data_IF_498952342910
#
_entry.id   IF_498952342910
#
_cell.length_a   1.000
_cell.length_b   1.000
_cell.length_c   1.000
_cell.angle_alpha   90.00
_cell.angle_beta   90.00
_cell.angle_gamma   90.00
#
_symmetry.space_group_name_H-M   'P 1'
#
loop_
_entity.id
_entity.type
_entity.pdbx_description
1 polymer ?
#
# COMPACT_ATOMS: atom_id res chain seq x y z
N UNK A 1 66.49 -7.99 -12.04
CA UNK A 1 65.71 -6.57 -12.65
C UNK A 1 64.62 -6.17 -11.40
N UNK A 2 64.59 -5.81 -10.55
CA UNK A 2 64.61 -4.15 -10.14
C UNK A 2 64.00 -3.58 -10.85
N UNK A 3 62.81 -2.45 -10.59
CA UNK A 3 62.63 -2.14 -9.03
C UNK A 3 61.55 -1.33 -8.75
N UNK A 4 60.47 -1.72 -7.71
CA UNK A 4 58.98 -0.81 -8.00
C UNK A 4 59.50 -0.09 -7.46
N UNK A 5 58.24 1.26 -7.39
CA UNK A 5 58.53 2.66 -7.65
C UNK A 5 57.00 2.80 -7.09
N UNK A 6 57.26 3.19 -5.65
CA UNK A 6 55.98 3.84 -4.58
C UNK A 6 56.11 5.19 -4.75
N UNK A 7 55.39 6.24 -4.83
CA UNK A 7 55.27 7.57 -4.00
C UNK A 7 53.81 7.61 -3.86
N UNK A 8 53.58 8.04 -2.46
CA UNK A 8 52.41 8.66 -1.50
C UNK A 8 52.20 9.99 -2.27
N UNK A 9 51.47 10.68 -2.14
CA UNK A 9 50.80 12.20 -1.47
C UNK A 9 49.24 11.86 -1.22
N UNK A 10 48.83 12.17 -0.02
CA UNK A 10 47.67 12.72 0.52
C UNK A 10 47.65 14.24 0.70
N UNK A 11 46.64 14.85 1.37
CA UNK A 11 45.64 15.00 1.00
C UNK A 11 45.36 16.45 1.17
N UNK A 12 44.96 17.64 0.36
CA UNK A 12 44.82 18.92 0.49
C UNK A 12 43.38 19.51 1.20
N UNK A 13 43.05 19.81 2.54
CA UNK A 13 42.46 20.35 3.13
C UNK A 13 42.46 21.66 3.17
N UNK A 14 41.44 22.29 2.47
CA UNK A 14 41.07 23.64 2.78
C UNK A 14 39.47 23.89 3.35
N UNK A 15 39.63 24.86 4.79
CA UNK A 15 39.23 25.46 5.93
C UNK A 15 37.93 26.17 5.41
N UNK A 16 36.69 26.35 5.68
CA UNK A 16 35.92 27.13 6.24
C UNK A 16 35.52 28.48 5.40
N UNK A 17 33.97 28.37 5.67
CA UNK A 17 33.16 29.40 6.06
C UNK A 17 32.11 29.20 7.14
N UNK A 18 31.63 29.41 7.91
CA UNK A 18 30.15 29.69 8.51
C UNK A 18 29.65 30.85 8.59
N UNK A 19 28.47 30.92 8.37
CA UNK A 19 28.03 32.43 8.36
C UNK A 19 26.38 31.83 9.15
N UNK A 20 26.21 31.97 10.37
CA UNK A 20 25.19 32.11 11.11
C UNK A 20 23.85 33.26 10.66
N UNK A 21 22.79 32.99 10.22
CA UNK A 21 21.98 34.18 10.92
C UNK A 21 20.49 33.94 10.58
N UNK A 22 20.17 33.38 12.03
CA UNK A 22 18.69 33.67 12.11
C UNK A 22 18.16 34.79 12.60
N UNK A 23 16.78 35.63 12.25
CA UNK A 23 15.96 36.58 13.05
C UNK A 23 14.86 35.57 13.64
N UNK A 24 15.07 36.31 15.03
CA UNK A 24 14.12 36.04 16.00
C UNK A 24 13.45 37.39 15.71
N UNK A 25 11.97 36.91 16.42
CA UNK A 25 11.17 38.26 16.73
C UNK A 25 10.13 38.35 15.60
N UNK A 26 8.91 38.24 15.94
CA UNK A 26 8.14 38.76 17.12
C UNK A 26 7.03 37.84 17.81
N UNK A 27 6.90 37.77 19.06
CA UNK A 27 5.18 37.62 19.73
C UNK A 27 4.97 38.53 19.67
N UNK A 28 3.42 38.27 19.20
CA UNK A 28 1.99 39.21 19.17
C UNK A 28 1.13 38.12 20.15
N UNK A 29 1.01 38.37 21.21
CA UNK A 29 -0.52 38.43 22.13
C UNK A 29 -1.28 39.43 21.78
N UNK A 30 -2.95 38.67 21.89
CA UNK A 30 -3.85 38.90 21.93
C UNK A 30 -5.14 37.61 22.49
N UNK A 31 -5.80 37.15 23.02
CA UNK A 31 -6.67 37.26 24.16
C UNK A 31 -7.33 38.07 23.37
N UNK A 32 -8.81 37.28 22.88
CA UNK A 32 -9.85 37.19 23.79
C UNK A 32 -11.17 36.14 23.60
N UNK A 33 -11.29 35.45 23.97
CA UNK A 33 -12.59 34.63 24.09
C UNK A 33 -13.58 34.75 23.09
N UNK A 34 -14.30 33.46 22.71
CA UNK A 34 -15.77 33.18 22.53
C UNK A 34 -15.57 31.67 22.78
N UNK A 35 -16.00 30.91 24.00
CA UNK A 35 -16.32 29.75 24.11
C UNK A 35 -17.93 29.43 23.29
N UNK A 36 -17.98 28.36 22.40
CA UNK A 36 -18.29 27.48 22.28
C UNK A 36 -18.37 26.69 22.06
N UNK A 37 -18.56 26.06 23.84
CA UNK A 37 -19.00 24.80 24.04
C UNK A 37 -19.99 24.11 23.23
N UNK A 38 -19.45 23.17 21.63
CA UNK A 38 -20.60 21.98 21.63
C UNK A 38 -19.87 20.84 22.00
N UNK A 39 -21.10 20.57 23.53
CA UNK A 39 -21.34 19.44 23.22
C UNK A 39 -22.44 19.03 22.30
N UNK A 40 -21.37 17.62 21.55
CA UNK A 40 -22.01 16.46 20.79
C UNK A 40 -22.19 15.57 22.27
N UNK A 41 -23.31 15.78 22.67
CA UNK A 41 -23.71 14.19 23.21
C UNK A 41 -23.47 12.97 21.87
N UNK A 42 -23.06 12.11 22.61
CA UNK A 42 -22.71 10.71 22.28
C UNK A 42 -24.08 10.48 22.63
N UNK A 43 -24.95 10.20 21.06
CA UNK A 43 -26.08 9.34 21.19
C UNK A 43 -25.56 8.04 20.05
N UNK A 44 -25.51 6.77 21.26
CA UNK A 44 -25.66 5.64 20.57
C UNK A 44 -26.65 4.97 20.15
N UNK A 45 -27.39 5.76 19.18
CA UNK A 45 -28.64 4.93 18.53
C UNK A 45 -27.93 3.50 18.08
N UNK A 46 -27.88 2.67 19.20
CA UNK A 46 -28.36 0.66 19.02
C UNK A 46 -29.73 0.57 18.37
N UNK A 47 -29.86 1.67 16.94
CA UNK A 47 -31.00 0.88 16.39
C UNK A 47 -30.58 0.08 15.28
N UNK A 48 -31.10 -1.40 15.97
CA UNK A 48 -30.54 -2.68 14.86
C UNK A 48 -31.95 -2.41 14.75
N UNK A 49 -32.74 -2.42 13.42
CA UNK A 49 -33.78 -2.13 13.28
C UNK A 49 -33.65 -3.20 12.09
N UNK A 50 -34.28 -3.99 12.52
CA UNK A 50 -34.61 -5.18 11.88
C UNK A 50 -36.11 -5.12 11.54
N UNK A 51 -36.12 -4.57 10.61
CA UNK A 51 -37.89 -4.12 10.30
C UNK A 51 -38.28 -5.30 9.39
N UNK A 52 -38.77 -6.33 9.98
CA UNK A 52 -39.81 -7.55 9.86
C UNK A 52 -40.94 -6.65 10.11
N UNK A 53 -41.90 -6.07 8.78
CA UNK A 53 -43.10 -5.69 8.72
C UNK A 53 -44.21 -7.16 9.68
N UNK A 54 -45.25 -6.82 10.30
CA UNK A 54 -46.10 -7.57 10.88
C UNK A 54 -45.95 -8.42 9.74
N UNK A 55 -46.63 -7.99 8.91
CA UNK A 55 -47.21 -8.78 7.23
C UNK A 55 -45.51 -9.75 6.76
N UNK A 56 -44.51 -9.31 6.71
CA UNK A 56 -43.51 -10.40 6.40
C UNK A 56 -43.80 -11.73 7.10
N UNK A 57 -44.21 -12.01 8.58
CA UNK A 57 -44.25 -12.90 9.17
C UNK A 57 -45.54 -14.07 8.72
N UNK A 58 -46.61 -13.09 8.49
CA UNK A 58 -48.23 -13.82 7.67
C UNK A 58 -47.96 -14.20 6.52
N UNK A 59 -46.79 -13.86 5.89
CA UNK A 59 -46.45 -14.29 4.62
C UNK A 59 -45.16 -15.42 4.35
N UNK A 60 -45.06 -15.89 5.78
CA UNK A 60 -44.12 -16.98 5.71
C UNK A 60 -42.43 -16.69 5.03
N UNK A 61 -42.05 -15.13 4.98
CA UNK A 61 -40.90 -14.79 4.56
C UNK A 61 -39.35 -15.06 5.44
N UNK A 62 -38.76 -15.85 4.68
CA UNK A 62 -37.83 -16.21 5.88
C UNK A 62 -37.00 -15.27 5.96
N UNK A 63 -36.04 -14.44 7.46
CA UNK A 63 -35.94 -13.56 7.46
C UNK A 63 -34.06 -13.64 6.92
N UNK A 64 -33.87 -12.38 6.47
CA UNK A 64 -32.37 -12.86 5.15
C UNK A 64 -31.48 -12.38 6.31
N UNK A 65 -30.37 -13.16 6.22
CA UNK A 65 -29.64 -13.79 6.93
C UNK A 65 -28.88 -12.34 7.11
N UNK A 66 -28.00 -11.81 8.12
CA UNK A 66 -27.22 -10.60 8.22
C UNK A 66 -25.92 -10.22 7.32
N UNK A 67 -25.86 -9.57 6.69
CA UNK A 67 -24.60 -9.02 5.81
C UNK A 67 -23.24 -9.84 5.99
N UNK A 68 -22.99 -10.14 5.63
CA UNK A 68 -21.31 -10.94 6.09
C UNK A 68 -20.16 -9.35 6.21
N UNK A 69 -20.14 -9.33 7.44
CA UNK A 69 -19.04 -7.95 7.90
C UNK A 69 -18.08 -8.49 7.08
N UNK A 70 -17.63 -6.95 6.52
CA UNK A 70 -15.89 -6.79 5.74
C UNK A 70 -15.06 -7.21 6.37
N UNK A 71 -14.08 -8.18 5.73
CA UNK A 71 -12.92 -7.98 6.47
C UNK A 71 -11.71 -6.78 6.13
N UNK A 72 -10.94 -6.57 7.13
CA UNK A 72 -10.61 -5.27 7.04
C UNK A 72 -9.34 -5.49 5.82
N UNK A 73 -9.58 -4.18 4.93
CA UNK A 73 -8.75 -4.14 3.98
C UNK A 73 -7.19 -3.87 4.69
N UNK A 74 -6.30 -4.86 3.60
CA UNK A 74 -4.77 -4.75 4.03
C UNK A 74 -4.44 -3.31 3.99
N UNK A 75 -3.93 -2.76 4.91
CA UNK A 75 -3.12 -1.48 4.93
C UNK A 75 -1.47 -2.01 5.36
N UNK A 76 -0.81 -0.43 4.85
CA UNK A 76 0.65 -1.06 5.30
C UNK A 76 0.88 -0.66 6.66
N UNK A 77 -0.25 -0.59 7.70
CA UNK A 77 -0.16 -0.68 9.32
C UNK A 77 -0.98 -2.04 9.50
N UNK A 78 -1.12 -2.78 8.68
CA UNK A 78 -1.89 -4.30 8.98
C UNK A 78 -1.02 -4.74 9.91
N UNK A 79 -1.47 -5.61 11.16
CA UNK A 79 -0.75 -6.49 12.28
C UNK A 79 -0.45 -8.04 11.40
N UNK A 80 0.93 -8.58 11.42
CA UNK A 80 1.22 -9.52 10.68
C UNK A 80 2.63 -9.27 8.99
N UNK A 81 2.55 -7.64 9.00
CA UNK A 81 3.76 -7.38 7.72
C UNK A 81 4.93 -7.74 8.50
N UNK A 82 5.95 -8.48 7.89
CA UNK A 82 7.23 -8.77 8.23
C UNK A 82 7.97 -7.22 8.09
N UNK A 83 9.12 -6.84 8.94
CA UNK A 83 9.51 -6.17 8.82
C UNK A 83 10.66 -5.66 7.05
N UNK A 84 10.58 -7.23 6.95
CA UNK A 84 11.68 -7.36 5.51
C UNK A 84 10.78 -6.86 4.44
N UNK A 85 9.51 -7.49 4.26
CA UNK A 85 8.32 -6.95 3.27
C UNK A 85 8.70 -5.25 3.02
N UNK A 86 8.50 -4.71 3.85
CA UNK A 86 8.99 -3.09 4.15
C UNK A 86 9.95 -2.64 3.95
N UNK A 87 11.13 -3.50 4.06
CA UNK A 87 12.43 -3.16 3.58
C UNK A 87 12.26 -3.33 2.01
N UNK A 88 11.88 -4.45 1.34
CA UNK A 88 11.73 -4.70 0.15
C UNK A 88 11.19 -3.98 -0.55
N UNK A 89 10.02 -3.44 -0.27
CA UNK A 89 9.07 -2.53 -0.90
C UNK A 89 9.65 -1.49 -1.17
N UNK A 90 10.29 -1.11 -0.21
CA UNK A 90 11.38 0.41 -0.32
C UNK A 90 12.83 0.46 -1.39
N UNK A 91 12.77 -0.66 -1.53
CA UNK A 91 13.94 -1.12 -2.37
C UNK A 91 13.64 -1.00 -3.88
N UNK A 92 12.44 -1.64 -4.26
CA UNK A 92 11.45 -1.80 -5.78
C UNK A 92 10.79 -0.59 -5.84
N UNK A 93 10.41 0.22 -4.77
CA UNK A 93 9.71 1.84 -4.82
C UNK A 93 11.10 2.68 -5.86
N UNK A 94 10.42 3.38 -6.74
CA UNK A 94 10.93 4.24 -7.76
C UNK A 94 10.36 5.42 -8.37
N UNK A 95 10.54 6.60 -8.59
CA UNK A 95 9.86 7.45 -8.83
C UNK A 95 9.14 6.69 -10.39
N UNK A 96 9.34 6.19 -10.86
CA UNK A 96 9.26 5.45 -12.23
C UNK A 96 8.33 4.04 -12.27
N UNK A 97 8.48 3.46 -10.94
CA UNK A 97 7.61 2.16 -10.35
C UNK A 97 6.92 2.36 -8.96
N UNK A 98 5.63 1.62 -8.68
CA UNK A 98 4.88 1.60 -8.12
C UNK A 98 5.03 0.15 -7.49
N UNK A 99 5.26 -0.03 -6.30
CA UNK A 99 4.90 -1.51 -5.56
C UNK A 99 3.61 -1.63 -4.94
N UNK A 100 2.64 -2.66 -5.10
CA UNK A 100 1.61 -3.21 -4.89
C UNK A 100 1.82 -4.34 -4.08
N UNK A 101 1.09 -4.21 -2.85
CA UNK A 101 1.12 -5.77 -2.25
C UNK A 101 0.05 -6.55 -2.39
N UNK A 102 0.17 -7.88 -2.81
CA UNK A 102 -0.87 -8.63 -3.36
C UNK A 102 -0.57 -9.87 -2.82
N UNK A 103 -2.10 -10.71 -2.12
CA UNK A 103 -1.45 -12.07 -1.20
C UNK A 103 -1.75 -12.71 -2.55
N UNK A 104 -0.83 -13.66 -2.97
CA UNK A 104 -1.24 -14.86 -3.18
C UNK A 104 -2.30 -15.90 -3.21
N UNK A 105 -3.14 -16.10 -3.64
CA UNK A 105 -4.17 -17.24 -2.86
C UNK A 105 -3.34 -18.91 -3.12
N UNK A 106 -2.29 -19.19 -3.87
CA UNK A 106 -2.11 -20.42 -4.43
C UNK A 106 -0.57 -20.63 -2.98
N UNK A 107 0.19 -19.66 -3.16
CA UNK A 107 0.96 -19.37 -1.89
C UNK A 107 1.06 -19.01 -0.35
N UNK A 108 -0.23 -18.73 -0.71
CA UNK A 108 -0.35 -18.06 0.90
C UNK A 108 0.27 -17.01 1.42
N UNK A 109 1.07 -16.24 0.72
CA UNK A 109 2.29 -15.80 0.93
C UNK A 109 1.79 -13.92 0.42
N UNK A 110 2.12 -12.79 0.80
CA UNK A 110 1.71 -11.11 0.09
C UNK A 110 3.43 -10.88 -0.57
N UNK A 111 3.32 -10.91 -1.67
CA UNK A 111 4.41 -10.21 -2.30
C UNK A 111 4.34 -8.86 -3.00
N UNK A 112 5.17 -8.45 -2.90
CA UNK A 112 5.87 -7.40 -3.40
C UNK A 112 5.98 -7.10 -4.94
N UNK A 113 4.40 -6.39 -5.83
CA UNK A 113 4.40 -6.41 -7.12
C UNK A 113 4.89 -5.24 -8.13
N UNK A 114 5.98 -4.77 -8.27
CA UNK A 114 6.45 -3.64 -9.01
C UNK A 114 6.14 -3.50 -10.62
N UNK A 115 5.00 -2.62 -10.04
CA UNK A 115 4.11 -1.49 -11.45
C UNK A 115 5.06 -0.66 -12.10
N UNK A 116 5.15 -0.79 -13.66
CA UNK A 116 5.35 0.60 -14.12
C UNK A 116 4.32 1.93 -13.99
N UNK A 117 4.79 2.46 -13.47
CA UNK A 117 3.81 3.40 -13.17
C UNK A 117 3.35 3.98 -14.96
N UNK A 118 3.66 4.56 -15.60
CA UNK A 118 3.90 4.65 -16.90
C UNK A 118 2.77 4.09 -17.69
N UNK A 119 2.62 2.14 -17.84
CA UNK A 119 2.17 1.94 -18.62
C UNK A 119 0.15 1.97 -17.49
N UNK A 120 0.59 2.13 -16.28
CA UNK A 120 -1.12 1.91 -15.92
C UNK A 120 -1.55 3.59 -15.97
N UNK A 121 -1.16 4.82 -16.31
CA UNK A 121 -1.13 6.04 -15.65
C UNK A 121 -1.45 6.41 -17.53
N UNK A 122 -0.71 6.09 -18.38
CA UNK A 122 -0.88 6.12 -20.01
C UNK A 122 -2.31 5.74 -20.16
N UNK A 123 -2.68 4.88 -19.97
CA UNK A 123 -3.59 4.03 -20.54
C UNK A 123 -4.90 4.28 -20.57
N UNK A 124 -5.36 3.86 -22.04
CA UNK A 124 -6.75 4.66 -22.09
C UNK A 124 -8.06 4.00 -21.57
N UNK A 125 -7.71 2.49 -21.02
CA UNK A 125 -8.28 1.27 -19.88
C UNK A 125 -8.77 1.94 -18.98
N UNK A 126 -9.75 1.94 -18.10
CA UNK A 126 -10.01 2.64 -16.49
C UNK A 126 -9.66 1.61 -15.75
N UNK A 127 -8.89 0.28 -16.17
CA UNK A 127 -8.86 -0.40 -15.09
C UNK A 127 -7.79 -1.55 -15.95
N UNK A 128 -6.90 -1.41 -16.06
CA UNK A 128 -5.37 -2.05 -16.26
C UNK A 128 -5.17 -3.36 -15.99
N UNK A 129 -4.83 -4.44 -17.15
CA UNK A 129 -4.82 -5.67 -16.59
C UNK A 129 -2.89 -5.69 -16.67
N UNK A 130 -2.26 -6.23 -15.61
CA UNK A 130 -1.21 -6.44 -15.64
C UNK A 130 -1.06 -7.77 -15.28
N UNK A 131 0.00 -8.35 -15.86
CA UNK A 131 0.44 -9.72 -15.55
C UNK A 131 1.60 -9.81 -14.93
N UNK A 132 2.05 -10.23 -13.29
CA UNK A 132 2.53 -10.89 -13.12
C UNK A 132 3.57 -12.57 -12.98
N UNK A 133 4.27 -12.73 -12.98
CA UNK A 133 4.86 -14.16 -12.96
C UNK A 133 5.30 -14.01 -11.81
N UNK A 134 4.67 -15.31 -10.53
CA UNK A 134 5.42 -15.30 -9.40
C UNK A 134 5.58 -16.94 -9.52
N UNK A 135 6.77 -17.41 -8.52
CA UNK A 135 7.53 -18.49 -8.50
C UNK A 135 7.45 -18.84 -6.54
N UNK A 136 6.76 -19.56 -6.14
CA UNK A 136 6.80 -20.16 -4.70
C UNK A 136 8.03 -20.27 -4.41
N UNK A 137 7.94 -19.57 -3.22
CA UNK A 137 9.44 -19.95 -2.09
C UNK A 137 10.08 -21.24 -2.50
N UNK A 138 9.56 -22.14 -3.06
CA UNK A 138 10.47 -23.78 -2.79
C UNK A 138 10.74 -23.59 -4.47
N UNK A 139 10.24 -22.80 -5.21
CA UNK A 139 10.50 -22.87 -7.19
C UNK A 139 10.37 -23.73 -7.61
N UNK A 140 9.25 -24.49 -6.82
CA UNK A 140 8.43 -26.39 -7.59
C UNK A 140 7.27 -25.43 -8.23
N UNK A 141 6.59 -24.03 -8.14
CA UNK A 141 5.22 -23.99 -8.70
C UNK A 141 5.50 -22.29 -8.97
N UNK A 142 5.50 -22.20 -10.57
CA UNK A 142 5.07 -21.03 -11.31
C UNK A 142 3.71 -21.18 -11.73
N UNK A 143 3.16 -19.65 -11.31
CA UNK A 143 1.65 -19.29 -12.05
C UNK A 143 1.82 -17.67 -11.84
N UNK A 144 1.10 -17.25 -12.82
CA UNK A 144 0.55 -16.10 -13.29
C UNK A 144 -0.16 -15.52 -12.87
N UNK A 145 0.32 -13.92 -11.88
CA UNK A 145 -0.96 -13.34 -11.12
C UNK A 145 -1.44 -11.99 -11.62
N UNK A 146 -2.76 -11.93 -12.54
CA UNK A 146 -3.40 -10.96 -13.11
C UNK A 146 -3.92 -10.06 -11.93
N UNK A 147 -3.47 -8.84 -12.24
CA UNK A 147 -3.71 -7.74 -11.56
C UNK A 147 -4.55 -7.01 -12.52
N UNK A 148 -5.67 -6.44 -11.87
CA UNK A 148 -6.83 -5.12 -12.66
C UNK A 148 -6.56 -3.90 -11.75
N UNK A 149 -5.86 -2.93 -12.10
CA UNK A 149 -5.17 -1.56 -11.66
C UNK A 149 -6.17 -0.75 -11.63
N UNK A 150 -6.46 0.00 -11.27
CA UNK A 150 -6.90 1.43 -11.74
C UNK A 150 -6.08 2.58 -11.65
N UNK A 151 -6.05 3.90 -12.16
CA UNK A 151 -5.39 4.45 -12.09
C UNK A 151 -4.53 5.04 -11.09
N UNK A 152 -5.16 4.57 -9.77
CA UNK A 152 -4.42 5.37 -8.10
C UNK A 152 -3.77 4.06 -8.41
N UNK A 153 -3.40 2.97 -8.85
CA UNK A 153 -3.05 1.27 -8.55
C UNK A 153 -3.81 0.52 -7.35
N UNK A 154 -4.99 1.05 -7.26
CA UNK A 154 -5.57 -0.05 -6.38
C UNK A 154 -6.04 -0.59 -6.90
N UNK A 155 -6.09 -1.91 -6.42
CA UNK A 155 -6.44 -3.32 -6.89
C UNK A 155 -7.96 -3.55 -7.06
N UNK A 156 -8.21 -3.98 -8.07
CA UNK A 156 -10.03 -4.36 -8.42
C UNK A 156 -10.40 -5.59 -8.11
N UNK A 157 -9.54 -6.18 -8.97
CA UNK A 157 -9.51 -7.82 -9.01
C UNK A 157 -8.18 -8.50 -9.16
N UNK A 158 -7.97 -9.62 -8.78
CA UNK A 158 -7.02 -10.47 -8.68
C UNK A 158 -7.11 -11.70 -9.03
N UNK A 159 -6.54 -12.19 -10.19
CA UNK A 159 -6.75 -13.62 -10.67
C UNK A 159 -5.74 -14.39 -10.99
N UNK A 160 -5.50 -15.60 -10.79
CA UNK A 160 -4.19 -16.49 -10.65
C UNK A 160 -4.72 -17.74 -12.07
N UNK A 161 -3.60 -17.95 -12.57
CA UNK A 161 -3.86 -18.94 -13.44
C UNK A 161 -2.22 -19.21 -14.14
N UNK A 162 -2.38 -20.68 -14.44
CA UNK A 162 -1.23 -21.75 -14.50
C UNK A 162 -0.37 -21.14 -15.85
N UNK A 163 1.21 -21.28 -15.52
CA UNK A 163 1.84 -21.34 -16.40
C UNK A 163 1.87 -22.76 -17.15
N UNK A 164 2.12 -22.21 -18.69
CA UNK A 164 1.96 -23.97 -19.29
C UNK A 164 3.39 -23.46 -20.26
N UNK A 165 4.80 -24.08 -19.96
CA UNK A 165 5.66 -24.17 -21.68
C UNK A 165 5.08 -25.18 -22.80
N UNK A 166 5.08 -24.78 -23.30
CA UNK A 166 5.27 -25.84 -24.75
C UNK A 166 6.40 -25.88 -25.11
N UNK A 167 6.63 -26.98 -25.14
CA UNK A 167 8.18 -27.25 -26.02
C UNK A 167 8.49 -26.96 -27.56
N UNK A 168 9.39 -26.21 -27.95
CA UNK A 168 9.68 -25.68 -29.01
C UNK A 168 9.82 -26.97 -29.90
#
# INVERSE_FOLDING_TARGET
MENPRKDNKKPATIKGSTSKSKPKVSKEKNNDQKKYVIKKKKKIDNSKLATSTVEDVELGIPLVPESPKKKNKLTINSPGLSADLLKQMKILESDKVKVVLVNCERCREIIPVPIPKNYVIKSDLPVVPISYIHSNSHKKDQHCITLHLDHDFDVRRQRISDVVFSPE
#
